data_IF_037136990947
#
_entry.id   IF_037136990947
#
_cell.length_a   1.000
_cell.length_b   1.000
_cell.length_c   1.000
_cell.angle_alpha   90.00
_cell.angle_beta   90.00
_cell.angle_gamma   90.00
#
_symmetry.space_group_name_H-M   'P 1'
#
loop_
_entity.id
_entity.type
_entity.pdbx_description
1 polymer ?
#
# COMPACT_ATOMS: atom_id res chain seq x y z
N UNK A 1 -11.22 -12.60 -20.39
CA UNK A 1 -9.61 -12.99 -19.50
C UNK A 1 -9.92 -11.50 -18.87
N UNK A 2 -10.01 -11.26 -17.11
CA UNK A 2 -9.36 -9.99 -16.69
C UNK A 2 -7.64 -10.00 -17.27
N UNK A 3 -7.68 -8.44 -17.44
CA UNK A 3 -6.08 -7.75 -17.79
C UNK A 3 -5.65 -8.20 -16.43
N UNK A 4 -4.49 -8.46 -15.88
CA UNK A 4 -3.80 -8.64 -15.08
C UNK A 4 -2.72 -7.31 -15.02
N UNK A 5 -3.61 -6.35 -14.14
CA UNK A 5 -2.75 -4.82 -14.11
C UNK A 5 -1.36 -5.18 -13.17
N UNK A 6 -0.74 -4.37 -13.21
CA UNK A 6 0.43 -4.21 -11.74
C UNK A 6 -0.18 -4.09 -10.42
N UNK A 7 -0.97 -3.50 -10.44
CA UNK A 7 -2.07 -3.48 -8.79
C UNK A 7 -2.44 -4.36 -8.77
N UNK A 8 -3.15 -5.44 -9.98
CA UNK A 8 -3.65 -6.97 -9.48
C UNK A 8 -2.14 -7.68 -9.26
N UNK A 9 -1.27 -7.73 -9.44
CA UNK A 9 0.08 -8.61 -8.96
C UNK A 9 0.34 -8.19 -7.71
N UNK A 10 0.44 -6.65 -7.05
CA UNK A 10 0.54 -6.72 -6.00
C UNK A 10 -0.21 -7.07 -4.91
N UNK A 11 -1.84 -7.14 -5.02
CA UNK A 11 -2.73 -7.39 -4.02
C UNK A 11 -3.13 -8.51 -4.36
N UNK A 12 -2.27 -9.49 -5.45
CA UNK A 12 -2.85 -11.51 -5.34
C UNK A 12 -1.43 -11.54 -4.23
N UNK A 13 -0.33 -10.77 -4.36
CA UNK A 13 0.42 -11.14 -3.13
C UNK A 13 0.37 -10.82 -1.90
N UNK A 14 -0.17 -9.50 -1.90
CA UNK A 14 -0.15 -8.97 -0.53
C UNK A 14 -1.63 -9.03 0.21
N UNK A 15 -2.91 -9.34 -0.36
CA UNK A 15 -4.10 -10.23 0.45
C UNK A 15 -3.73 -11.47 0.84
N UNK A 16 -3.21 -12.40 0.07
CA UNK A 16 -3.07 -13.63 1.12
C UNK A 16 -1.69 -13.84 1.94
N UNK A 17 -1.24 -13.05 2.17
CA UNK A 17 -0.03 -13.13 2.97
C UNK A 17 -0.32 -12.19 4.02
N UNK A 18 -0.89 -11.05 4.46
CA UNK A 18 -1.82 -10.10 5.00
C UNK A 18 -3.13 -11.34 5.94
N UNK A 19 -3.93 -11.71 5.26
CA UNK A 19 -4.47 -12.65 5.34
C UNK A 19 -4.38 -13.50 6.87
N UNK A 20 -3.33 -13.68 6.26
CA UNK A 20 -2.53 -14.87 7.82
C UNK A 20 -2.00 -14.14 8.59
N UNK A 21 -2.27 -13.17 8.67
CA UNK A 21 -1.74 -11.97 9.88
C UNK A 21 -2.71 -11.46 10.38
N UNK A 22 -3.97 -11.93 10.10
CA UNK A 22 -5.32 -10.86 10.91
C UNK A 22 -5.18 -10.75 12.42
N UNK A 23 -4.98 -11.88 13.07
CA UNK A 23 -4.69 -11.61 14.47
C UNK A 23 -3.64 -10.46 14.65
N UNK A 24 -2.82 -10.32 14.42
CA UNK A 24 -1.33 -9.57 14.36
C UNK A 24 -2.18 -8.21 13.80
N UNK A 25 -2.53 -7.98 12.96
CA UNK A 25 -3.49 -7.10 12.29
C UNK A 25 -4.64 -6.69 13.22
N UNK A 26 -5.27 -7.00 13.90
CA UNK A 26 -6.13 -6.63 14.46
C UNK A 26 -5.66 -6.42 16.00
N UNK A 27 -5.03 -6.73 16.97
CA UNK A 27 -4.44 -6.30 17.92
C UNK A 27 -3.41 -4.87 17.56
N UNK A 28 -2.54 -5.09 16.57
CA UNK A 28 -2.22 -3.70 16.33
C UNK A 28 -3.36 -2.64 15.65
N UNK A 29 -4.19 -2.64 15.02
CA UNK A 29 -5.21 -1.51 14.93
C UNK A 29 -5.92 -1.61 16.50
N UNK A 30 -6.16 -2.44 17.59
CA UNK A 30 -7.01 -2.05 18.86
C UNK A 30 -5.67 -1.30 19.74
N UNK A 31 -4.47 -1.20 19.06
CA UNK A 31 -3.54 -0.23 20.19
C UNK A 31 -3.00 0.63 19.69
N UNK A 32 -4.10 1.13 18.80
CA UNK A 32 -4.08 3.16 17.99
C UNK A 32 -2.34 3.50 17.73
N UNK A 33 -1.75 2.32 17.91
CA UNK A 33 -0.30 3.09 17.81
C UNK A 33 -0.10 3.20 16.37
N UNK A 34 0.53 3.42 15.27
CA UNK A 34 1.27 3.35 14.22
C UNK A 34 2.30 2.34 14.20
N UNK A 35 1.91 1.27 13.11
CA UNK A 35 2.56 0.13 13.05
C UNK A 35 3.67 0.17 11.32
N UNK A 36 3.84 1.16 10.77
CA UNK A 36 3.74 1.26 9.33
C UNK A 36 5.05 0.45 9.53
N UNK A 37 6.31 0.57 10.14
CA UNK A 37 7.26 0.40 9.63
C UNK A 37 7.61 -1.34 9.86
N UNK A 38 6.42 -2.10 10.82
CA UNK A 38 6.11 -3.52 10.14
C UNK A 38 5.71 -3.97 9.22
N UNK A 39 4.64 -3.01 8.74
CA UNK A 39 3.68 -3.20 7.68
C UNK A 39 4.68 -2.89 6.48
N UNK A 40 5.66 -1.65 6.46
CA UNK A 40 6.63 -1.74 5.58
C UNK A 40 7.72 -3.27 5.46
N UNK A 41 8.12 -3.81 6.43
CA UNK A 41 8.62 -5.14 6.72
C UNK A 41 8.19 -6.34 6.02
N UNK A 42 6.52 -6.56 6.08
CA UNK A 42 6.26 -7.57 5.96
C UNK A 42 5.79 -7.17 4.41
N UNK A 43 5.47 -5.71 3.56
CA UNK A 43 5.48 -5.69 2.22
C UNK A 43 7.14 -6.39 1.83
N UNK A 44 7.76 -5.86 2.29
CA UNK A 44 8.89 -6.87 1.80
C UNK A 44 9.50 -8.26 1.71
N UNK A 45 8.95 -8.76 3.44
CA UNK A 45 9.29 -9.76 3.24
C UNK A 45 7.84 -10.81 2.44
N UNK A 46 6.79 -10.19 1.97
CA UNK A 46 5.52 -10.96 1.21
C UNK A 46 6.50 -11.20 -0.60
N UNK A 47 6.99 -9.95 -0.91
CA UNK A 47 7.60 -10.20 -1.89
C UNK A 47 8.71 -10.66 -2.45
N UNK A 48 9.73 -10.63 -1.29
CA UNK A 48 10.91 -11.47 -1.14
C UNK A 48 10.47 -13.14 -1.04
N UNK A 49 9.48 -13.87 -0.39
CA UNK A 49 8.96 -14.71 -0.94
C UNK A 49 8.45 -15.47 -2.01
N UNK A 50 8.05 -14.31 -2.87
CA UNK A 50 7.17 -14.76 -4.02
C UNK A 50 8.53 -14.28 -5.13
N UNK A 51 9.83 -14.42 -4.97
CA UNK A 51 10.76 -14.54 -5.21
C UNK A 51 11.36 -13.09 -5.86
N UNK A 52 11.00 -12.02 -5.66
CA UNK A 52 11.05 -10.56 -6.42
C UNK A 52 12.33 -10.09 -5.41
N UNK A 53 13.23 -9.36 -6.25
CA UNK A 53 14.68 -8.75 -5.40
C UNK A 53 13.85 -7.12 -5.16
N UNK A 54 14.34 -7.12 -3.54
CA UNK A 54 13.74 -6.11 -2.98
C UNK A 54 14.50 -5.71 -2.52
N UNK A 55 14.22 -4.04 -2.26
CA UNK A 55 14.73 -3.21 -1.82
C UNK A 55 14.08 -2.20 -0.93
N UNK A 56 14.16 -1.94 0.41
CA UNK A 56 13.67 -0.82 1.15
C UNK A 56 13.85 -0.07 1.41
N UNK A 57 13.21 1.34 1.60
CA UNK A 57 13.04 2.68 1.33
C UNK A 57 14.27 3.07 0.04
N UNK A 58 13.93 2.78 -1.28
CA UNK A 58 14.78 2.87 -2.39
C UNK A 58 14.78 4.68 -2.64
N UNK A 59 16.20 5.12 -3.14
CA UNK A 59 16.44 6.20 -3.52
C UNK A 59 15.49 6.27 -4.64
N UNK A 60 14.86 7.84 -4.83
CA UNK A 60 13.91 8.03 -6.27
C UNK A 60 14.70 8.27 -7.21
N UNK A 61 16.47 9.26 -6.93
CA UNK A 61 17.36 9.62 -7.45
C UNK A 61 17.95 8.75 -8.28
N UNK A 62 18.17 7.33 -7.80
CA UNK A 62 18.55 6.15 -8.27
C UNK A 62 17.87 5.58 -9.63
N UNK A 63 16.52 5.69 -9.11
CA UNK A 63 15.30 5.30 -10.53
C UNK A 63 15.56 6.56 -11.37
N UNK A 64 15.12 7.65 -11.10
CA UNK A 64 15.09 9.09 -12.12
C UNK A 64 15.49 9.97 -11.93
N UNK A 65 14.82 11.10 -12.48
CA UNK A 65 14.89 12.33 -12.36
C UNK A 65 13.68 13.25 -11.73
N UNK A 66 13.77 14.00 -10.30
CA UNK A 66 12.65 14.22 -9.85
C UNK A 66 12.87 15.51 -9.14
N UNK A 67 12.01 16.57 -8.84
CA UNK A 67 11.94 18.05 -9.12
C UNK A 67 12.50 18.11 -7.20
N UNK A 68 12.20 16.74 -6.25
CA UNK A 68 12.96 16.84 -4.90
C UNK A 68 13.70 15.93 -4.74
N UNK A 69 14.66 16.63 -4.24
CA UNK A 69 16.20 15.73 -4.14
C UNK A 69 16.33 15.23 -2.80
N UNK A 70 16.65 13.80 -2.53
CA UNK A 70 16.57 13.14 -1.36
C UNK A 70 15.13 12.22 -1.17
N UNK A 71 14.18 11.69 -2.11
CA UNK A 71 12.67 11.05 -1.98
C UNK A 71 13.28 10.11 -1.75
N UNK A 72 12.72 8.87 -0.61
CA UNK A 72 12.67 7.39 -0.52
C UNK A 72 10.96 7.12 -0.49
N UNK A 73 11.24 5.81 -1.55
CA UNK A 73 9.44 4.81 -1.55
C UNK A 73 9.79 4.23 0.05
N UNK A 74 9.12 3.28 -0.59
CA UNK A 74 8.80 2.59 0.73
C UNK A 74 9.44 1.35 0.44
N UNK A 75 8.93 0.53 -0.70
CA UNK A 75 9.55 -1.02 -1.72
C UNK A 75 10.08 -0.64 -3.04
N UNK A 76 10.88 -0.96 -3.11
CA UNK A 76 11.18 -1.43 -5.17
C UNK A 76 11.07 -2.79 -4.48
N UNK A 77 10.19 -3.80 -5.45
CA UNK A 77 10.61 -5.03 -6.07
C UNK A 77 10.41 -4.85 -7.71
N UNK A 78 11.75 -5.79 -7.61
CA UNK A 78 12.05 -5.93 -9.60
C UNK A 78 11.83 -7.83 -9.73
N UNK A 79 11.22 -8.19 -10.47
CA UNK A 79 10.89 -9.64 -10.91
C UNK A 79 11.99 -10.15 -11.88
N UNK A 80 12.72 -10.99 -10.61
CA UNK A 80 13.65 -11.63 -11.86
C UNK A 80 14.15 -11.55 -13.33
N UNK A 81 12.96 -12.36 -13.66
CA UNK A 81 12.72 -12.67 -15.40
C UNK A 81 12.61 -11.66 -16.05
N UNK A 82 11.80 -11.00 -15.89
CA UNK A 82 11.15 -10.21 -16.71
C UNK A 82 11.55 -8.98 -16.52
N UNK A 83 12.68 -8.73 -15.30
CA UNK A 83 13.15 -7.60 -14.72
C UNK A 83 12.05 -6.05 -15.07
N UNK A 84 10.66 -6.73 -14.48
CA UNK A 84 10.01 -5.93 -14.19
C UNK A 84 9.79 -4.87 -12.95
N UNK A 85 10.04 -3.49 -12.57
CA UNK A 85 10.15 -3.15 -11.49
C UNK A 85 8.52 -2.58 -10.85
N UNK A 86 8.19 -2.99 -9.83
CA UNK A 86 7.18 -2.09 -8.74
C UNK A 86 8.05 -1.06 -7.47
N UNK A 87 7.66 0.02 -7.77
CA UNK A 87 7.76 0.70 -6.59
C UNK A 87 6.27 1.27 -6.37
N UNK A 88 6.70 0.56 -4.51
CA UNK A 88 5.16 0.95 -3.96
C UNK A 88 5.59 1.72 -2.98
N UNK A 89 4.82 2.98 -3.00
CA UNK A 89 4.47 3.49 -1.46
C UNK A 89 3.11 3.15 -1.11
N UNK A 90 2.89 2.85 0.52
CA UNK A 90 2.33 3.15 1.40
C UNK A 90 2.13 3.92 2.79
N UNK A 91 0.06 3.70 2.53
CA UNK A 91 0.05 4.79 3.82
C UNK A 91 -0.87 3.32 4.82
N UNK A 92 -0.67 3.64 6.08
CA UNK A 92 -1.41 3.42 7.09
C UNK A 92 -2.53 4.18 7.25
N UNK A 93 -4.01 3.56 7.37
CA UNK A 93 -4.98 4.65 7.98
C UNK A 93 -5.84 3.55 9.17
N UNK A 94 -5.49 4.05 10.14
CA UNK A 94 -6.17 3.31 11.30
C UNK A 94 -6.81 4.53 12.31
N UNK A 95 -8.36 4.29 12.67
CA UNK A 95 -9.32 4.90 13.53
C UNK A 95 -8.54 5.90 14.07
N UNK A 96 -7.15 5.80 15.42
CA UNK A 96 -6.36 7.09 15.90
C UNK A 96 -5.76 7.74 15.21
N UNK A 97 -5.33 7.28 13.66
CA UNK A 97 -4.47 7.78 12.85
C UNK A 97 -5.13 9.11 11.47
N UNK A 98 -6.23 8.40 10.99
CA UNK A 98 -6.62 9.42 9.85
C UNK A 98 -6.75 10.79 9.77
N UNK A 99 -6.38 11.39 10.86
CA UNK A 99 -6.60 12.81 10.66
C UNK A 99 -5.40 13.28 10.42
N UNK A 100 -3.99 13.09 9.62
CA UNK A 100 -2.52 13.06 9.51
C UNK A 100 -2.21 12.88 7.92
N UNK A 101 -3.04 11.98 7.39
CA UNK A 101 -2.99 10.78 6.35
C UNK A 101 -3.57 11.83 5.01
N UNK A 102 -4.41 12.19 4.69
CA UNK A 102 -4.88 12.46 3.68
C UNK A 102 -4.23 13.43 3.18
N UNK A 103 -3.33 14.30 3.33
CA UNK A 103 -2.86 14.89 2.96
C UNK A 103 -1.00 14.38 2.62
N UNK A 104 -0.82 13.35 3.27
CA UNK A 104 0.25 12.37 3.25
C UNK A 104 0.10 11.37 2.03
N UNK A 105 -0.79 10.61 2.04
CA UNK A 105 -1.83 9.99 0.98
C UNK A 105 -1.48 10.86 -0.56
N UNK A 106 -1.87 12.24 -0.47
CA UNK A 106 -2.27 12.57 -1.27
C UNK A 106 -0.43 13.21 -1.89
N UNK A 107 0.39 13.49 -1.19
CA UNK A 107 2.18 13.99 -1.63
C UNK A 107 2.52 12.24 -2.18
N UNK A 108 1.88 10.97 -1.25
CA UNK A 108 3.00 9.98 -1.79
C UNK A 108 2.32 9.56 -3.22
N UNK A 109 1.59 9.85 -3.58
CA UNK A 109 0.48 10.02 -5.12
C UNK A 109 1.21 10.85 -6.07
N UNK A 110 1.32 12.19 -5.69
CA UNK A 110 2.12 13.21 -6.74
C UNK A 110 3.77 12.83 -6.82
N UNK A 111 4.35 12.24 -5.79
CA UNK A 111 5.36 11.98 -5.76
C UNK A 111 5.52 10.62 -6.98
N UNK A 112 5.01 9.76 -6.66
CA UNK A 112 4.86 8.63 -7.78
C UNK A 112 4.42 9.61 -9.55
N UNK A 113 3.77 10.25 -9.56
CA UNK A 113 3.16 10.69 -11.10
C UNK A 113 4.34 11.27 -11.36
N UNK A 114 5.21 12.30 -10.62
CA UNK A 114 6.49 13.26 -11.01
C UNK A 114 7.98 12.24 -11.24
N UNK A 115 7.89 10.98 -10.92
CA UNK A 115 8.98 10.16 -11.22
C UNK A 115 9.36 10.36 -12.89
N UNK A 116 9.87 10.87 -13.11
CA UNK A 116 10.61 10.36 -14.18
C UNK A 116 12.10 9.85 -14.84
N UNK A 117 11.74 8.69 -15.37
CA UNK A 117 12.40 7.86 -15.73
C UNK A 117 13.90 8.40 -16.77
N UNK A 118 15.20 7.77 -16.14
CA UNK A 118 16.28 7.86 -16.29
C UNK A 118 16.08 7.19 -17.95
N UNK A 119 15.75 6.48 -17.93
CA UNK A 119 15.52 4.70 -19.04
C UNK A 119 14.25 4.88 -19.32
N UNK A 120 13.87 5.32 -20.35
CA UNK A 120 12.71 5.17 -20.83
C UNK A 120 12.49 3.64 -21.29
N UNK A 121 13.27 3.15 -21.56
CA UNK A 121 12.88 1.31 -21.53
C UNK A 121 12.75 0.22 -20.33
N UNK A 122 13.02 1.16 -19.23
CA UNK A 122 12.71 0.61 -18.32
C UNK A 122 10.98 1.20 -17.99
N UNK A 123 10.57 -0.53 -17.63
CA UNK A 123 8.98 -0.76 -16.96
C UNK A 123 9.06 -0.92 -15.28
N UNK A 124 8.77 0.57 -15.50
CA UNK A 124 8.48 1.37 -13.64
C UNK A 124 7.21 0.79 -13.41
N UNK A 125 6.52 -0.11 -12.75
CA UNK A 125 4.60 0.19 -12.27
C UNK A 125 5.10 1.08 -11.12
N UNK A 126 4.36 2.19 -10.86
CA UNK A 126 4.12 2.52 -10.24
C UNK A 126 2.90 2.39 -9.09
N UNK A 127 3.26 2.04 -7.90
CA UNK A 127 1.86 1.71 -6.47
C UNK A 127 1.53 2.44 -5.66
N UNK A 128 0.07 3.25 -5.93
CA UNK A 128 -0.40 3.67 -4.33
C UNK A 128 -0.84 2.87 -3.46
N UNK A 129 -0.47 2.39 -2.55
CA UNK A 129 -1.20 1.25 -1.42
C UNK A 129 -1.94 2.31 -0.92
N UNK A 130 -3.05 1.72 -0.36
CA UNK A 130 -3.79 1.97 1.06
C UNK A 130 -3.96 1.61 1.43
N UNK A 131 -3.36 0.80 3.00
CA UNK A 131 -3.65 0.18 3.83
C UNK A 131 -4.91 0.58 4.89
N UNK A 132 -6.07 0.65 4.77
CA UNK A 132 -6.74 0.72 5.95
C UNK A 132 -7.02 0.00 7.05
N UNK A 133 -7.10 0.22 8.38
CA UNK A 133 -7.45 -0.92 9.46
C UNK A 133 -8.14 0.05 10.48
N UNK A 134 -9.23 -1.54 11.11
CA UNK A 134 -10.11 -1.08 12.45
C UNK A 134 -9.94 -2.63 13.04
N UNK A 135 -10.40 -2.10 14.04
CA UNK A 135 -10.35 -3.43 14.96
C UNK A 135 -12.10 -3.46 15.54
N UNK A 136 -12.48 -2.63 15.19
CA UNK A 136 -14.14 -2.35 15.28
C UNK A 136 -14.92 -2.08 14.34
N UNK A 137 -14.71 -1.40 13.55
CA UNK A 137 -15.61 -1.63 12.18
C UNK A 137 -15.04 -2.47 10.91
N UNK A 138 -16.11 -2.80 10.15
CA UNK A 138 -16.60 -3.42 9.38
C UNK A 138 -16.79 -2.54 8.14
N UNK A 139 -17.02 -3.06 6.80
CA UNK A 139 -16.58 -2.29 5.67
C UNK A 139 -16.57 -1.06 5.23
N UNK A 140 -15.03 -1.42 5.81
CA UNK A 140 -14.39 -0.05 5.93
C UNK A 140 -14.68 0.49 4.81
N UNK A 141 -14.08 0.64 3.57
CA UNK A 141 -14.32 1.10 2.14
C UNK A 141 -15.82 2.49 2.49
N UNK A 142 -16.90 1.49 2.65
CA UNK A 142 -18.07 2.24 2.52
C UNK A 142 -18.17 3.28 4.23
N UNK A 143 -17.59 2.69 5.13
CA UNK A 143 -17.45 3.37 6.66
C UNK A 143 -16.93 4.91 6.80
N UNK A 144 -15.63 4.62 5.85
CA UNK A 144 -14.80 5.93 5.76
C UNK A 144 -15.16 6.79 4.01
N UNK A 145 -16.03 6.23 3.45
CA UNK A 145 -15.65 7.13 2.26
C UNK A 145 -15.99 8.22 2.20
N UNK A 146 -16.91 9.27 3.37
CA UNK A 146 -16.60 10.53 3.39
C UNK A 146 -15.73 11.30 3.80
N UNK A 147 -14.50 10.29 4.22
CA UNK A 147 -12.93 10.88 5.23
C UNK A 147 -12.14 10.44 3.61
N UNK A 148 -12.49 9.36 3.20
CA UNK A 148 -11.46 8.66 1.93
C UNK A 148 -11.84 9.61 0.32
N UNK A 149 -12.90 10.68 -0.17
CA UNK A 149 -13.62 11.77 -0.62
C UNK A 149 -12.88 13.15 -0.15
N UNK A 150 -12.10 12.91 0.61
CA UNK A 150 -10.80 14.49 1.12
C UNK A 150 -9.83 13.92 0.22
N UNK A 151 -9.51 12.82 -0.31
CA UNK A 151 -8.06 12.48 -1.21
C UNK A 151 -8.55 12.82 -2.59
N UNK A 152 -8.05 13.76 -3.03
CA UNK A 152 -8.35 14.47 -4.43
C UNK A 152 -8.06 12.94 -5.47
N UNK A 153 -7.39 12.16 -5.58
CA UNK A 153 -7.11 11.36 -6.33
C UNK A 153 -7.86 10.03 -6.21
N UNK A 154 -8.74 9.84 -5.11
CA UNK A 154 -9.68 8.82 -4.42
C UNK A 154 -10.95 9.45 -5.13
N UNK A 155 -11.30 10.55 -4.95
CA UNK A 155 -12.74 11.28 -5.65
C UNK A 155 -12.84 11.18 -6.84
N UNK A 156 -11.25 11.57 -7.34
CA UNK A 156 -11.38 11.98 -8.95
C UNK A 156 -11.17 10.03 -9.74
N UNK A 157 -10.55 8.88 -9.12
CA UNK A 157 -10.41 8.17 -9.78
C UNK A 157 -10.56 6.99 -8.46
N UNK A 158 -11.35 5.97 -9.14
CA UNK A 158 -11.54 4.27 -8.02
C UNK A 158 -10.30 3.98 -7.80
N UNK A 159 -10.20 3.05 -6.72
CA UNK A 159 -8.90 1.81 -6.93
C UNK A 159 -9.04 0.79 -8.09
N UNK A 160 -7.63 0.84 -8.63
CA UNK A 160 -7.78 -0.17 -9.80
C UNK A 160 -7.92 -1.38 -8.90
N UNK A 161 -7.72 -2.00 -8.10
CA UNK A 161 -8.21 -3.46 -7.54
C UNK A 161 -8.67 -2.54 -5.71
N UNK A 162 -9.14 -3.88 -5.10
CA UNK A 162 -9.42 -3.62 -3.86
C UNK A 162 -9.61 -5.08 -3.61
N UNK A 163 -9.32 -5.19 -2.00
CA UNK A 163 -9.47 -6.37 -1.05
C UNK A 163 -9.54 -6.42 0.15
N UNK A 164 -11.10 -7.04 1.25
CA UNK A 164 -10.76 -6.65 2.44
C UNK A 164 -10.45 -7.81 2.64
N UNK A 165 -9.68 -7.97 4.34
CA UNK A 165 -9.67 -8.61 5.27
C UNK A 165 -10.11 -8.98 6.55
N UNK A 166 -10.67 -10.11 7.03
CA UNK A 166 -11.85 -9.78 7.86
C UNK A 166 -9.95 -9.73 9.49
N UNK A 167 -10.27 -9.21 10.42
CA UNK A 167 -9.70 -9.07 11.62
C UNK A 167 -10.29 -10.04 12.94
N UNK A 168 -9.69 -10.99 13.08
CA UNK A 168 -9.71 -11.39 14.15
C UNK A 168 -9.24 -11.94 15.17
N UNK A 169 -9.50 -11.44 16.49
CA UNK A 169 -7.88 -12.08 17.67
C UNK A 169 -8.53 -12.82 18.57
N UNK A 170 -8.04 -14.08 19.06
CA UNK A 170 -8.93 -15.09 20.33
C UNK A 170 -8.99 -14.31 21.46
N UNK A 171 -8.28 -13.45 21.47
CA UNK A 171 -7.85 -12.55 22.89
C UNK A 171 -9.52 -11.10 22.51
N UNK A 172 -9.61 -10.84 21.75
CA UNK A 172 -10.40 -9.66 21.51
C UNK A 172 -11.93 -10.14 21.37
N UNK A 173 -13.07 -9.21 21.71
CA UNK A 173 -14.35 -9.56 21.56
C UNK A 173 -15.01 -8.83 20.30
N UNK A 174 -14.21 -7.94 19.59
CA UNK A 174 -14.73 -7.15 18.73
C UNK A 174 -14.09 -8.07 17.12
N UNK A 175 -14.53 -7.81 16.32
CA UNK A 175 -14.35 -7.87 15.16
C UNK A 175 -14.02 -7.02 14.34
N UNK A 176 -13.04 -6.72 13.43
CA UNK A 176 -12.53 -5.91 12.29
C UNK A 176 -12.34 -6.09 10.98
N UNK A 177 -11.61 -5.49 10.04
CA UNK A 177 -11.67 -5.29 8.93
C UNK A 177 -10.20 -4.58 8.74
N UNK A 178 -9.81 -5.09 7.53
CA UNK A 178 -8.82 -4.44 6.86
C UNK A 178 -8.64 -4.25 5.59
N UNK A 179 -8.90 -3.14 4.92
CA UNK A 179 -9.28 -2.86 3.07
C UNK A 179 -7.50 -2.74 2.64
N UNK A 180 -7.38 -3.24 1.65
CA UNK A 180 -6.30 -3.01 0.95
C UNK A 180 -7.10 -2.24 -0.50
N UNK A 181 -6.58 -0.42 -0.94
CA UNK A 181 -6.94 -0.13 -1.84
C UNK A 181 -5.50 0.50 -3.22
N UNK A 182 -5.89 -0.03 -3.91
CA UNK A 182 -4.42 0.15 -5.09
C UNK A 182 -4.62 0.93 -6.21
N UNK A 183 -3.75 1.54 -6.48
CA UNK A 183 -4.17 2.75 -7.47
C UNK A 183 -2.11 2.58 -8.88
N UNK A 184 -2.71 2.32 -10.05
CA UNK A 184 -1.42 2.31 -10.66
C UNK A 184 -1.48 3.85 -11.08
N UNK A 185 -0.25 4.47 -10.49
CA UNK A 185 0.14 6.06 -10.99
C UNK A 185 0.77 6.49 -12.28
#
# INVERSE_FOLDING_TARGET
MSVITPAHTVLDILQPWFAQKSHTLHAFSASTASYEEWLNWELFAAFLQHGYHCEGRPSYQQLGDHCLKSLKGDLLATRPDTQDKYLIEVALVGAGTQNKWREKIQRDHEKLQQLQLRDASQKLHRIQLVFLASCEEQDLVHSWDEWLQGITFYRDHRAHCAATIALNHPGMATQGEAALLLWNV
#
